data_IF_796114659109
#
_entry.id   IF_796114659109
#
_cell.length_a   1.000
_cell.length_b   1.000
_cell.length_c   1.000
_cell.angle_alpha   90.00
_cell.angle_beta   90.00
_cell.angle_gamma   90.00
#
_symmetry.space_group_name_H-M   'P 1'
#
loop_
_entity.id
_entity.type
_entity.pdbx_description
1 polymer ?
#
# COMPACT_ATOMS: atom_id res chain seq x y z
N UNK A 1 -15.28 -14.16 11.83
CA UNK A 1 -14.74 -14.92 13.25
C UNK A 1 -14.68 -14.08 14.16
N UNK A 2 -15.16 -13.57 15.06
CA UNK A 2 -14.95 -12.90 16.36
C UNK A 2 -13.76 -13.32 17.62
N UNK A 3 -13.07 -12.74 17.92
CA UNK A 3 -11.52 -13.40 19.01
C UNK A 3 -12.40 -14.40 19.93
N UNK A 4 -13.43 -13.34 20.63
CA UNK A 4 -13.97 -14.08 21.54
C UNK A 4 -15.07 -15.64 21.40
N UNK A 5 -15.60 -15.17 20.15
CA UNK A 5 -15.81 -16.69 19.43
C UNK A 5 -14.92 -17.95 19.00
N UNK A 6 -13.80 -17.26 18.78
CA UNK A 6 -12.64 -18.19 18.70
C UNK A 6 -11.62 -18.30 20.26
N UNK A 7 -12.15 -18.37 21.68
CA UNK A 7 -11.84 -18.41 22.69
C UNK A 7 -10.47 -17.62 23.03
N UNK A 8 -10.55 -16.05 22.67
CA UNK A 8 -9.51 -15.52 22.65
C UNK A 8 -9.74 -14.02 23.40
N UNK A 9 -9.28 -14.04 24.93
CA UNK A 9 -9.71 -12.81 25.31
C UNK A 9 -8.70 -11.58 24.86
N UNK A 10 -7.96 -11.27 24.16
CA UNK A 10 -7.46 -10.25 23.27
C UNK A 10 -6.30 -11.10 22.21
N UNK A 11 -5.82 -9.33 21.25
CA UNK A 11 -4.70 -10.15 20.38
C UNK A 11 -4.11 -9.52 20.54
N UNK A 12 -2.43 -10.04 20.48
CA UNK A 12 -0.92 -9.17 20.56
C UNK A 12 -0.07 -9.61 18.92
N UNK A 13 -0.44 -8.69 18.53
CA UNK A 13 -0.15 -8.70 17.09
C UNK A 13 1.64 -8.15 17.01
N UNK A 14 2.50 -9.75 16.32
CA UNK A 14 3.37 -9.49 16.00
C UNK A 14 4.24 -8.88 15.03
N UNK A 15 3.64 -8.04 14.58
CA UNK A 15 3.22 -7.30 13.40
C UNK A 15 5.07 -6.83 13.09
N UNK A 16 5.50 -6.71 11.56
CA UNK A 16 6.47 -5.77 11.45
C UNK A 16 6.67 -4.19 11.91
N UNK A 17 7.77 -4.03 12.35
CA UNK A 17 7.64 -2.88 13.50
C UNK A 17 7.48 -1.40 12.39
N UNK A 18 7.31 -1.65 10.73
CA UNK A 18 7.22 -0.82 9.76
C UNK A 18 6.27 -1.02 9.43
N UNK A 19 4.72 -0.60 9.69
CA UNK A 19 3.69 -0.72 8.15
C UNK A 19 2.52 0.19 8.72
N UNK A 20 3.02 1.22 9.17
CA UNK A 20 2.43 2.54 8.81
C UNK A 20 2.11 3.03 7.20
N UNK A 21 3.12 3.09 6.31
CA UNK A 21 2.40 3.28 5.10
C UNK A 21 1.12 2.46 4.54
N UNK A 22 0.45 2.81 3.55
CA UNK A 22 0.17 4.32 3.02
C UNK A 22 -0.35 5.29 3.91
N UNK A 23 -1.43 5.20 4.93
CA UNK A 23 -2.03 5.75 5.61
C UNK A 23 -2.54 4.96 7.09
N UNK A 24 -1.52 3.97 7.82
CA UNK A 24 -1.90 3.35 9.20
C UNK A 24 -3.00 3.11 9.82
N UNK A 25 -4.16 2.99 8.35
CA UNK A 25 -5.85 2.77 9.11
C UNK A 25 -5.39 1.20 9.45
N UNK A 26 -5.23 0.39 9.08
CA UNK A 26 -5.11 -0.81 9.12
C UNK A 26 -5.00 -0.79 11.24
N UNK A 27 -3.56 -0.47 11.39
CA UNK A 27 -3.39 -0.12 12.59
C UNK A 27 -4.58 0.52 14.03
N UNK A 28 -4.94 1.22 13.45
CA UNK A 28 -6.09 2.98 14.03
C UNK A 28 -7.57 1.19 14.44
N UNK A 29 -7.68 0.69 13.32
CA UNK A 29 -9.04 -0.09 13.66
C UNK A 29 -8.10 -1.18 14.75
N UNK A 30 -7.37 -2.06 14.18
CA UNK A 30 -7.01 -2.76 14.96
C UNK A 30 -6.69 -2.65 16.75
N UNK A 31 -6.25 -1.28 16.89
CA UNK A 31 -6.17 -0.55 18.32
C UNK A 31 -7.75 -0.11 18.79
N UNK A 32 -8.52 0.53 17.94
CA UNK A 32 -9.96 0.74 18.35
C UNK A 32 -10.80 -0.10 18.37
N UNK A 33 -10.62 -1.39 17.99
CA UNK A 33 -11.63 -2.66 18.15
C UNK A 33 -11.34 -3.31 19.01
N UNK A 34 -9.71 -3.81 19.38
CA UNK A 34 -8.97 -3.83 20.92
C UNK A 34 -10.02 -3.23 21.87
N UNK A 35 -10.29 -2.11 21.95
CA UNK A 35 -10.55 -1.38 22.73
C UNK A 35 -12.27 -1.62 23.04
N UNK A 36 -12.67 -1.46 22.14
CA UNK A 36 -14.41 -1.28 21.87
C UNK A 36 -15.05 -1.88 20.99
N UNK A 37 -15.09 -2.97 20.52
CA UNK A 37 -15.77 -4.23 19.51
C UNK A 37 -16.62 -3.27 18.46
N UNK A 38 -17.58 -2.49 19.13
CA UNK A 38 -19.08 -1.98 18.96
C UNK A 38 -19.18 -1.09 17.97
N UNK A 39 -17.56 -0.60 17.19
CA UNK A 39 -17.51 0.51 16.69
C UNK A 39 -17.40 -0.18 15.10
N UNK A 40 -17.82 0.15 14.18
CA UNK A 40 -18.03 -0.30 12.86
C UNK A 40 -16.73 0.50 12.23
N UNK A 41 -16.45 -0.12 10.75
CA UNK A 41 -15.63 0.07 9.63
C UNK A 41 -15.87 1.24 9.20
N UNK A 42 -17.03 1.48 8.89
CA UNK A 42 -17.24 3.07 8.33
C UNK A 42 -17.13 4.12 9.16
N UNK A 43 -17.42 4.53 10.56
CA UNK A 43 -17.10 5.24 11.55
C UNK A 43 -15.66 4.92 11.70
N UNK A 44 -14.76 3.95 11.93
CA UNK A 44 -13.46 3.87 11.86
C UNK A 44 -12.78 4.86 11.07
N UNK A 45 -13.20 4.36 9.89
CA UNK A 45 -13.12 5.08 8.35
C UNK A 45 -12.93 6.10 8.50
N UNK A 46 -14.22 6.91 8.77
CA UNK A 46 -14.52 8.27 8.45
C UNK A 46 -13.60 9.12 9.81
N UNK A 47 -13.67 8.85 10.79
CA UNK A 47 -13.13 9.25 12.00
C UNK A 47 -11.87 9.69 11.57
N UNK A 48 -10.96 8.42 11.09
CA UNK A 48 -9.22 8.32 10.74
C UNK A 48 -9.16 9.46 9.76
N UNK A 49 -9.90 9.06 8.73
CA UNK A 49 -9.26 9.81 7.54
C UNK A 49 -9.72 11.36 7.85
N UNK A 50 -10.69 11.57 8.65
CA UNK A 50 -10.72 13.20 9.19
C UNK A 50 -9.87 13.87 10.18
N UNK A 51 -9.53 12.85 11.11
CA UNK A 51 -8.14 13.17 11.85
C UNK A 51 -6.93 13.89 11.53
N UNK A 52 -6.82 12.44 10.40
CA UNK A 52 -5.26 12.74 9.60
C UNK A 52 -5.26 13.40 8.45
N UNK A 53 -6.11 13.66 7.76
CA UNK A 53 -6.38 14.40 6.67
C UNK A 53 -7.02 15.52 6.59
N UNK A 54 -7.81 15.92 7.48
CA UNK A 54 -8.66 17.00 7.60
C UNK A 54 -9.66 17.37 6.38
N UNK A 55 -9.52 18.47 5.94
CA UNK A 55 -10.44 18.65 4.85
C UNK A 55 -10.53 17.90 3.38
N UNK A 56 -8.96 17.16 3.66
CA UNK A 56 -8.44 16.10 2.63
C UNK A 56 -9.23 14.87 2.81
N UNK A 57 -10.01 14.49 3.78
CA UNK A 57 -9.90 13.14 4.38
C UNK A 57 -11.48 12.13 3.23
N UNK A 58 -12.00 13.13 2.38
CA UNK A 58 -12.76 12.18 1.73
C UNK A 58 -12.10 12.05 0.15
N UNK A 59 -11.26 13.20 0.06
CA UNK A 59 -10.36 12.87 -1.18
C UNK A 59 -9.20 11.63 -0.91
N UNK A 60 -8.79 11.24 -0.10
CA UNK A 60 -7.35 10.69 0.46
C UNK A 60 -8.24 9.21 0.66
N UNK A 61 -9.54 9.31 0.85
CA UNK A 61 -10.27 8.26 1.56
C UNK A 61 -10.77 7.45 -0.24
N UNK A 62 -11.32 8.37 -0.78
CA UNK A 62 -11.26 7.80 -2.14
C UNK A 62 -10.51 7.06 -3.01
N UNK A 63 -9.22 8.00 -2.95
CA UNK A 63 -8.05 7.17 -3.51
C UNK A 63 -7.87 5.69 -2.94
N UNK A 64 -7.82 5.57 -1.71
CA UNK A 64 -7.23 4.09 -0.99
C UNK A 64 -8.67 3.35 -1.62
N UNK A 65 -9.78 4.00 -1.15
CA UNK A 65 -10.86 2.45 -2.06
C UNK A 65 -10.71 2.44 -3.13
N UNK A 66 -10.60 3.46 -4.34
CA UNK A 66 -10.32 3.11 -5.60
C UNK A 66 -9.21 2.32 -5.82
N UNK A 67 -8.53 2.12 -5.16
CA UNK A 67 -7.05 1.73 -5.31
C UNK A 67 -7.17 0.28 -4.90
N UNK A 68 -7.51 0.62 -3.66
CA UNK A 68 -7.80 -0.98 -2.93
C UNK A 68 -8.85 -1.91 -4.07
N UNK A 69 -10.39 -0.88 -4.68
CA UNK A 69 -10.64 -2.05 -5.67
C UNK A 69 -10.33 -2.42 -6.61
N UNK A 70 -9.26 -1.34 -7.41
CA UNK A 70 -8.29 -1.96 -8.43
C UNK A 70 -7.01 -2.81 -8.38
N UNK A 71 -6.60 -3.25 -7.54
CA UNK A 71 -5.67 -3.82 -7.07
C UNK A 71 -5.79 -4.95 -6.26
N UNK A 72 -6.56 -5.55 -5.28
CA UNK A 72 -6.60 -6.32 -4.47
C UNK A 72 -6.87 -7.62 -4.75
N UNK A 73 -8.03 -7.73 -5.78
CA UNK A 73 -8.42 -8.62 -6.32
C UNK A 73 -7.72 -9.55 -7.76
N UNK A 74 -6.44 -8.90 -7.96
CA UNK A 74 -5.75 -9.60 -9.46
C UNK A 74 -4.26 -9.54 -9.33
N UNK A 75 -3.61 -9.32 -7.68
CA UNK A 75 -2.59 -9.61 -7.21
C UNK A 75 -2.05 -11.05 -7.40
N UNK A 76 -1.39 -11.65 -8.31
CA UNK A 76 -1.20 -13.09 -8.09
C UNK A 76 -0.11 -13.91 -7.54
N UNK A 77 -0.41 -13.03 -6.39
CA UNK A 77 0.15 -13.42 -5.24
C UNK A 77 -0.03 -14.86 -4.40
N UNK A 78 -1.14 -15.39 -4.67
CA UNK A 78 -1.46 -16.93 -4.59
C UNK A 78 -2.12 -17.33 -5.90
N UNK A 79 -1.68 -18.01 -6.41
CA UNK A 79 -2.43 -19.33 -7.17
C UNK A 79 -3.17 -18.88 -8.69
N UNK A 80 -2.61 -18.46 -9.40
CA UNK A 80 -2.24 -18.20 -11.03
C UNK A 80 -1.28 -17.16 -11.58
N UNK A 81 -0.06 -17.43 -12.28
CA UNK A 81 0.61 -16.67 -12.87
C UNK A 81 0.37 -16.27 -14.55
N UNK A 82 -0.96 -16.79 -14.42
CA UNK A 82 -1.61 -16.44 -15.93
C UNK A 82 -1.46 -15.38 -16.75
N UNK A 83 -1.54 -15.30 -17.60
CA UNK A 83 -1.85 -14.13 -18.76
C UNK A 83 -3.22 -13.99 -18.81
N UNK A 84 -3.71 -12.22 -18.29
CA UNK A 84 -4.28 -12.19 -18.12
C UNK A 84 -4.94 -10.64 -18.86
N UNK A 85 -5.96 -10.20 -19.81
CA UNK A 85 -6.11 -9.08 -20.15
C UNK A 85 -6.75 -7.97 -19.07
N UNK A 86 -7.69 -8.81 -18.76
CA UNK A 86 -8.45 -7.84 -17.75
C UNK A 86 -7.70 -7.49 -16.24
N UNK A 87 -6.80 -8.41 -15.78
CA UNK A 87 -6.18 -8.30 -15.31
C UNK A 87 -4.87 -7.07 -14.94
N UNK A 88 -4.48 -7.20 -16.34
CA UNK A 88 -3.47 -6.08 -16.98
C UNK A 88 -4.25 -4.54 -17.04
N UNK A 89 -5.37 -4.34 -17.69
CA UNK A 89 -6.03 -3.68 -17.20
C UNK A 89 -6.51 -2.57 -16.40
N UNK A 90 -7.30 -3.26 -15.54
CA UNK A 90 -7.35 -3.20 -13.98
C UNK A 90 -5.82 -2.51 -13.49
N UNK A 91 -5.09 -3.15 -13.43
CA UNK A 91 -3.48 -3.16 -13.08
C UNK A 91 -3.28 -1.50 -13.56
N UNK A 92 -2.98 -1.33 -14.99
CA UNK A 92 -2.74 -0.41 -15.95
C UNK A 92 -3.98 0.78 -15.09
N UNK A 93 -5.08 0.48 -14.45
CA UNK A 93 -6.56 1.69 -14.33
C UNK A 93 -5.50 2.18 -12.77
N UNK A 94 -5.32 1.51 -11.91
CA UNK A 94 -4.40 1.87 -10.60
C UNK A 94 -3.66 2.40 -10.59
N UNK A 95 -2.73 1.84 -11.41
CA UNK A 95 -1.37 3.12 -11.51
C UNK A 95 -1.41 4.09 -12.77
N UNK A 96 -2.45 4.35 -13.81
CA UNK A 96 -3.44 5.86 -13.60
C UNK A 96 -3.91 6.79 -12.43
N UNK A 97 -4.63 5.98 -11.98
CA UNK A 97 -5.30 6.77 -10.60
C UNK A 97 -4.08 7.19 -9.61
N UNK A 98 -2.79 6.26 -9.06
CA UNK A 98 -2.04 6.91 -8.59
C UNK A 98 -1.09 8.26 -8.96
N UNK A 99 -0.88 8.33 -10.64
CA UNK A 99 -0.42 9.31 -11.23
C UNK A 99 -1.73 10.39 -10.62
N UNK A 100 -2.78 10.36 -11.12
CA UNK A 100 -3.80 11.50 -11.12
C UNK A 100 -3.85 11.93 -9.77
N UNK A 101 -3.34 11.15 -8.14
CA UNK A 101 -3.47 12.00 -7.46
C UNK A 101 -1.93 12.04 -6.91
N UNK A 102 -1.29 11.69 -7.48
CA UNK A 102 0.31 12.60 -7.04
C UNK A 102 0.44 13.93 -6.68
N UNK A 103 -0.34 14.58 -8.01
CA UNK A 103 0.26 16.04 -7.63
C UNK A 103 -0.69 16.86 -6.56
N UNK A 104 -1.59 16.13 -5.76
CA UNK A 104 -2.38 16.50 -5.12
C UNK A 104 -0.98 16.07 -3.18
N UNK A 105 -0.87 14.76 -3.33
CA UNK A 105 0.38 14.60 -2.69
C UNK A 105 1.51 15.16 -2.69
N UNK A 106 2.41 15.73 -3.58
CA UNK A 106 3.09 16.52 -3.89
C UNK A 106 2.73 18.15 -3.20
N UNK A 107 1.51 18.61 -3.72
CA UNK A 107 1.54 19.76 -3.40
C UNK A 107 1.19 20.21 -1.47
N UNK A 108 0.49 19.27 -0.96
CA UNK A 108 0.31 19.22 0.45
C UNK A 108 1.35 18.31 1.48
N UNK A 109 2.65 17.76 0.78
CA UNK A 109 3.62 17.26 1.50
C UNK A 109 4.63 18.49 1.15
N UNK A 110 4.87 19.16 0.19
CA UNK A 110 5.48 20.90 0.12
C UNK A 110 4.85 22.15 0.85
N UNK A 111 2.90 21.72 1.40
CA UNK A 111 2.92 22.59 2.39
C UNK A 111 3.07 23.57 3.09
N UNK A 112 3.83 24.61 3.51
CA UNK A 112 4.67 24.75 4.40
C UNK A 112 3.25 25.21 5.98
N UNK A 113 1.63 25.53 5.52
CA UNK A 113 0.84 25.96 6.42
C UNK A 113 0.65 23.91 6.87
N UNK A 114 1.15 23.03 6.52
CA UNK A 114 1.07 21.38 7.16
C UNK A 114 1.90 21.26 8.51
N UNK A 115 1.24 20.97 9.50
CA UNK A 115 2.21 20.94 10.42
C UNK A 115 2.55 19.75 10.47
N UNK A 116 2.15 18.71 10.39
CA UNK A 116 3.07 17.02 9.67
C UNK A 116 2.78 16.58 8.76
N UNK A 117 3.64 16.67 8.22
CA UNK A 117 3.86 16.15 6.97
C UNK A 117 3.96 14.22 6.86
N UNK A 118 4.06 13.70 7.68
CA UNK A 118 4.26 12.24 7.76
C UNK A 118 3.30 11.68 7.24
N UNK A 119 1.76 11.84 7.23
CA UNK A 119 1.20 10.96 6.51
C UNK A 119 1.09 11.71 4.64
N UNK A 120 1.15 12.70 4.54
CA UNK A 120 1.57 12.92 3.01
C UNK A 120 2.55 12.53 2.42
N UNK A 121 3.52 11.81 3.12
CA UNK A 121 5.18 11.89 3.06
C UNK A 121 4.70 10.28 2.77
N UNK A 122 4.30 8.94 3.47
CA UNK A 122 3.58 7.91 3.36
C UNK A 122 2.89 8.09 1.63
N UNK A 123 1.78 8.77 1.65
CA UNK A 123 0.70 8.67 0.28
C UNK A 123 1.60 8.98 -0.77
N UNK A 124 2.79 9.57 -0.77
CA UNK A 124 3.40 9.95 -2.03
C UNK A 124 4.70 9.21 -2.02
N UNK A 125 5.64 8.77 -1.08
CA UNK A 125 6.88 7.44 -1.27
C UNK A 125 6.16 6.12 -1.85
N UNK A 126 4.99 5.92 -0.95
CA UNK A 126 4.47 4.24 -1.24
C UNK A 126 3.60 4.51 -2.33
N UNK A 127 2.97 5.65 -2.89
CA UNK A 127 2.04 5.88 -4.26
C UNK A 127 3.08 5.74 -5.46
N UNK A 128 4.81 6.51 -5.38
CA UNK A 128 5.59 6.18 -6.31
C UNK A 128 5.94 4.59 -5.99
N UNK A 129 6.30 3.89 -5.36
CA UNK A 129 6.73 2.35 -5.10
C UNK A 129 5.39 1.71 -5.83
N UNK A 130 4.32 1.42 -5.14
CA UNK A 130 2.91 1.32 -5.90
C UNK A 130 2.79 0.80 -7.09
N UNK A 131 2.85 2.46 -7.92
CA UNK A 131 2.70 2.47 -9.41
C UNK A 131 3.98 1.75 -10.02
N UNK A 132 5.54 2.12 -9.60
CA UNK A 132 5.74 0.65 -9.63
C UNK A 132 5.81 -0.63 -10.07
N UNK A 133 5.39 -0.96 -8.45
CA UNK A 133 5.12 -2.03 -8.17
C UNK A 133 3.74 -3.05 -9.30
N UNK A 134 2.53 -2.48 -9.26
CA UNK A 134 1.57 -2.61 -10.09
C UNK A 134 1.74 -2.22 -11.66
N UNK A 135 2.91 -1.33 -12.11
CA UNK A 135 2.89 -1.67 -13.55
C UNK A 135 4.50 -2.53 -13.64
N UNK A 136 5.08 -2.97 -13.15
CA UNK A 136 5.69 -4.54 -13.29
C UNK A 136 4.36 -5.62 -13.22
N UNK A 137 3.64 -5.44 -12.41
CA UNK A 137 2.82 -6.88 -12.06
C UNK A 137 1.94 -6.80 -13.40
N UNK A 138 1.56 -5.72 -13.96
CA UNK A 138 0.95 -5.97 -15.68
C UNK A 138 1.50 -6.54 -16.46
N UNK A 139 3.15 -6.48 -16.32
CA UNK A 139 3.60 -6.77 -17.50
C UNK A 139 4.19 -8.29 -17.29
N UNK A 140 4.05 -9.14 -15.97
CA UNK A 140 3.81 -10.37 -15.70
C UNK A 140 2.29 -10.66 -16.28
N UNK A 141 0.99 -10.16 -15.98
CA UNK A 141 -0.29 -10.55 -16.85
C UNK A 141 -0.09 -10.41 -18.15
N UNK A 142 0.96 -9.77 -18.80
CA UNK A 142 1.37 -9.77 -20.22
C UNK A 142 2.02 -11.13 -20.54
N UNK A 143 2.21 -11.77 -19.64
CA UNK A 143 3.60 -12.97 -20.26
C UNK A 143 5.09 -12.63 -20.35
N UNK A 144 5.01 -10.93 -20.29
CA UNK A 144 6.66 -10.79 -20.34
C UNK A 144 7.53 -10.61 -18.97
N UNK A 145 8.02 -11.71 -18.87
CA UNK A 145 8.56 -12.18 -17.74
C UNK A 145 10.21 -11.58 -17.39
N UNK A 146 10.46 -11.31 -18.48
CA UNK A 146 11.70 -10.70 -19.30
C UNK A 146 12.06 -8.78 -18.53
N UNK A 147 10.43 -8.26 -18.86
CA UNK A 147 10.05 -7.01 -18.16
C UNK A 147 9.71 -7.09 -16.88
N UNK A 148 9.48 -8.31 -16.26
CA UNK A 148 9.00 -8.09 -14.53
C UNK A 148 10.22 -7.93 -14.14
N UNK A 149 10.87 -8.52 -14.35
CA UNK A 149 12.60 -8.59 -13.64
C UNK A 149 13.26 -7.05 -13.76
N UNK A 150 13.13 -6.69 -15.13
CA UNK A 150 14.15 -5.27 -15.30
C UNK A 150 13.21 -4.37 -14.48
N UNK A 151 12.07 -4.34 -13.89
CA UNK A 151 11.32 -3.33 -13.96
C UNK A 151 11.29 -3.42 -12.13
N UNK A 152 11.32 -5.02 -11.67
CA UNK A 152 11.47 -5.29 -10.19
C UNK A 152 12.87 -4.80 -9.83
N UNK A 153 14.04 -4.30 -10.15
CA UNK A 153 15.06 -4.20 -10.15
C UNK A 153 15.14 -2.24 -10.08
N UNK A 154 14.22 -1.61 -11.11
CA UNK A 154 14.21 -0.31 -10.94
C UNK A 154 13.48 0.17 -9.44
N UNK A 155 12.09 -0.88 -9.00
CA UNK A 155 11.52 -0.76 -7.97
C UNK A 155 12.82 -0.80 -6.60
N UNK A 156 13.20 -2.27 -6.97
CA UNK A 156 14.37 -1.83 -6.03
C UNK A 156 15.34 -0.89 -5.55
N UNK A 157 15.80 -0.66 -6.95
CA UNK A 157 16.57 0.81 -6.95
C UNK A 157 15.97 1.85 -6.18
N UNK A 158 14.34 2.28 -6.62
CA UNK A 158 13.81 3.72 -6.01
C UNK A 158 13.64 3.27 -4.29
N UNK A 159 13.40 1.97 -3.64
CA UNK A 159 13.27 1.79 -2.86
C UNK A 159 14.66 1.97 -1.46
N UNK A 160 15.57 1.16 -2.31
CA UNK A 160 16.90 1.79 -1.79
C UNK A 160 16.96 2.90 -1.57
N UNK A 161 17.22 3.63 -2.61
CA UNK A 161 17.67 5.38 -2.47
C UNK A 161 16.52 5.99 -2.04
N UNK A 162 15.41 5.63 -1.46
CA UNK A 162 14.27 6.20 -0.94
C UNK A 162 14.54 6.21 0.69
N UNK A 163 14.93 4.80 1.20
CA UNK A 163 14.83 4.52 2.43
C UNK A 163 14.81 5.30 3.56
N UNK A 164 15.83 6.09 3.62
CA UNK A 164 15.65 6.91 4.85
C UNK A 164 14.86 8.11 4.33
N UNK A 165 13.96 8.35 4.02
CA UNK A 165 13.08 9.47 3.66
C UNK A 165 12.04 8.67 4.00
N UNK A 166 11.45 7.50 4.43
CA UNK A 166 9.75 6.89 4.80
C UNK A 166 10.12 5.60 5.57
N UNK A 167 11.21 5.32 5.76
CA UNK A 167 11.86 4.16 6.19
C UNK A 167 10.91 3.62 8.23
N UNK A 168 10.43 4.29 8.23
CA UNK A 168 9.84 4.79 9.81
C UNK A 168 8.54 3.95 9.82
N UNK A 169 8.06 3.94 8.43
CA UNK A 169 6.31 3.59 8.08
C UNK A 169 6.49 2.21 6.92
N UNK A 170 7.39 1.95 6.51
CA UNK A 170 7.77 0.95 5.37
C UNK A 170 8.88 -0.13 5.76
N UNK A 171 8.91 -0.93 6.01
CA UNK A 171 10.44 -1.89 5.93
C UNK A 171 10.65 -2.31 4.31
N UNK A 172 11.54 -1.60 3.94
CA UNK A 172 12.25 -1.59 2.84
C UNK A 172 13.10 -3.05 2.53
N UNK A 173 13.61 -3.22 3.33
CA UNK A 173 14.82 -4.72 3.40
C UNK A 173 13.96 -5.86 3.50
N UNK A 174 12.45 -5.79 4.65
CA UNK A 174 12.15 -7.35 4.30
C UNK A 174 11.02 -7.20 3.06
N UNK A 175 10.58 -6.45 2.77
CA UNK A 175 10.22 -5.95 1.14
C UNK A 175 10.93 -6.99 0.52
N UNK A 176 11.95 -6.32 -0.17
CA UNK A 176 13.29 -6.64 -1.00
C UNK A 176 13.35 -8.21 -0.96
N UNK A 177 13.72 -8.66 0.65
CA UNK A 177 14.45 -9.88 1.23
C UNK A 177 13.20 -10.75 0.29
N UNK A 178 12.05 -10.52 0.59
CA UNK A 178 10.72 -11.40 0.68
C UNK A 178 10.33 -11.48 -1.02
N UNK A 179 10.38 -10.48 -1.81
CA UNK A 179 10.30 -10.02 -3.61
C UNK A 179 11.41 -10.60 -4.49
N UNK A 180 12.52 -10.25 -3.97
CA UNK A 180 13.70 -11.08 -4.48
C UNK A 180 13.64 -12.48 -4.86
N UNK A 181 12.81 -13.03 -3.57
CA UNK A 181 12.83 -15.08 -3.94
C UNK A 181 11.81 -15.03 -5.98
N UNK A 182 10.89 -14.11 -5.49
CA UNK A 182 9.52 -14.00 -6.66
C UNK A 182 10.06 -13.52 -7.84
N UNK A 183 10.62 -12.22 -8.33
CA UNK A 183 10.53 -11.69 -9.32
C UNK A 183 12.06 -11.09 -9.76
N UNK A 184 13.37 -12.15 -8.81
CA UNK A 184 14.55 -12.32 -9.19
C UNK A 184 14.60 -13.32 -9.93
N UNK A 185 15.92 -13.99 -10.55
CA UNK A 185 15.93 -15.13 -10.80
C UNK A 185 16.81 -15.72 -9.17
N UNK A 186 16.68 -17.34 -9.18
CA UNK A 186 17.18 -17.38 -8.06
C UNK A 186 18.58 -17.79 -8.70
N UNK A 187 19.78 -16.97 -8.11
CA UNK A 187 21.17 -17.42 -8.33
C UNK A 187 21.04 -19.13 -8.11
N UNK A 188 21.69 -20.02 -9.18
CA UNK A 188 22.18 -20.95 -9.15
C UNK A 188 23.21 -21.04 -8.43
#
# INVERSE_FOLDING_TARGET
MNLEEAGFDGYVSCQQTRVFAPAGFGMYVMAETLWNRSRTFETLEREYFQMVYGDQAETVLSYCKELSALSYMEQPENDDPGVCAGAAKKLKAAADLIRTYRPLFEKNFGDEKIQDHTAWKYLLYSGRAAEMYISMLKYRRQGSEDRVSEEYRKLKEYLGRTEEEWQEGFDVYWFIKDRDKKFLPSDT
#
